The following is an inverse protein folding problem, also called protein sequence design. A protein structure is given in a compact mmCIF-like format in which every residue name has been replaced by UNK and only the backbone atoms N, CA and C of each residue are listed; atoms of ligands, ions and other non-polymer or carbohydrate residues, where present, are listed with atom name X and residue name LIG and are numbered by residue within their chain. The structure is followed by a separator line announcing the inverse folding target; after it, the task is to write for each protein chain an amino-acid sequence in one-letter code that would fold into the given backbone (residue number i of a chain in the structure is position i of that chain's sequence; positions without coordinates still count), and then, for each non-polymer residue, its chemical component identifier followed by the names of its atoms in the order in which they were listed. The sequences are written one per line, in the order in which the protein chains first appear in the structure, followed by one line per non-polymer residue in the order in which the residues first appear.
data_IF_811821780808
#
_entry.id   IF_811821780808
#
_cell.length_a   1.000
_cell.length_b   1.000
_cell.length_c   1.000
_cell.angle_alpha   90.00
_cell.angle_beta   90.00
_cell.angle_gamma   90.00
#
_symmetry.space_group_name_H-M   'P 1'
#
loop_
_entity.id
_entity.type
_entity.pdbx_description
1 polymer ?
#
# COMPACT_ATOMS: atom_id res chain seq x y z
N UNK A 1 37.57 0.95 9.91
CA UNK A 1 36.56 2.08 8.78
C UNK A 1 36.98 1.47 7.39
N UNK A 2 35.93 0.10 7.14
CA UNK A 2 36.45 -0.08 5.92
C UNK A 2 36.15 0.30 4.50
N UNK A 3 34.85 0.69 4.72
CA UNK A 3 33.75 2.00 3.70
C UNK A 3 34.86 2.92 3.39
N UNK A 4 35.42 3.84 4.39
CA UNK A 4 36.22 4.67 3.85
C UNK A 4 37.37 4.44 2.90
N UNK A 5 37.98 2.87 3.36
CA UNK A 5 39.62 2.48 2.87
C UNK A 5 39.04 1.97 1.41
N UNK A 6 38.07 1.19 0.82
CA UNK A 6 37.62 -0.07 -0.13
C UNK A 6 36.37 0.13 -0.53
N UNK A 7 35.71 1.51 -0.36
CA UNK A 7 34.23 1.82 -0.97
C UNK A 7 32.71 1.51 -0.74
N UNK A 8 33.48 -0.20 0.02
CA UNK A 8 32.50 -1.27 0.04
C UNK A 8 32.30 -1.81 1.22
N UNK A 9 31.31 -2.32 1.55
CA UNK A 9 31.28 -3.42 3.39
C UNK A 9 31.08 -4.36 2.95
N UNK A 10 31.86 -5.49 3.06
CA UNK A 10 31.88 -7.04 2.55
C UNK A 10 30.64 -7.19 3.17
N UNK A 11 30.10 -6.92 4.82
CA UNK A 11 29.24 -7.67 5.13
C UNK A 11 27.72 -7.74 4.67
N UNK A 12 27.68 -6.82 3.44
CA UNK A 12 26.81 -6.40 2.62
C UNK A 12 26.79 -7.19 1.02
N UNK A 13 28.04 -7.46 0.72
CA UNK A 13 28.32 -8.96 0.43
C UNK A 13 28.07 -10.21 0.62
N UNK A 14 27.70 -10.19 2.07
CA UNK A 14 27.25 -11.50 2.26
C UNK A 14 25.78 -11.65 2.55
N UNK A 15 25.18 -10.39 2.10
CA UNK A 15 23.28 -10.97 2.01
C UNK A 15 22.87 -10.30 0.14
N UNK A 16 23.81 -10.71 -0.27
CA UNK A 16 23.23 -10.94 -1.45
C UNK A 16 23.64 -12.58 -2.05
N UNK A 17 23.25 -13.25 -0.99
CA UNK A 17 22.95 -14.48 -1.55
C UNK A 17 21.74 -14.53 -2.30
N UNK A 18 21.98 -15.75 -3.15
CA UNK A 18 20.18 -15.80 -3.70
C UNK A 18 19.13 -16.26 -2.78
N UNK A 19 19.63 -16.90 -1.75
CA UNK A 19 18.51 -17.01 -0.94
C UNK A 19 17.74 -15.64 -0.08
N UNK A 20 18.65 -14.38 0.22
CA UNK A 20 18.35 -13.26 0.22
C UNK A 20 17.81 -12.26 -0.38
N UNK A 21 18.31 -12.73 -1.77
CA UNK A 21 17.05 -11.63 -2.87
C UNK A 21 15.85 -12.58 -2.71
N UNK A 22 15.64 -14.33 -2.71
CA UNK A 22 14.31 -14.37 -3.19
C UNK A 22 13.38 -14.16 -1.86
N UNK A 23 13.84 -13.95 -0.67
CA UNK A 23 13.35 -13.62 0.62
C UNK A 23 13.19 -12.08 0.72
N UNK A 24 14.23 -11.15 0.18
CA UNK A 24 13.59 -9.86 -0.01
C UNK A 24 12.11 -9.65 -1.43
N UNK A 25 12.47 -10.50 -2.33
CA UNK A 25 11.24 -10.89 -3.45
C UNK A 25 10.13 -11.28 -2.75
N UNK A 26 10.04 -12.15 -1.61
CA UNK A 26 8.63 -12.94 -1.25
C UNK A 26 8.29 -11.34 -0.18
N UNK A 27 8.58 -11.21 0.40
CA UNK A 27 8.80 -10.03 1.81
C UNK A 27 8.25 -9.07 1.17
N UNK A 28 8.08 -8.44 -0.40
CA UNK A 28 7.38 -7.40 -1.06
C UNK A 28 5.94 -7.88 -1.47
N UNK A 29 5.70 -9.24 -1.06
CA UNK A 29 4.65 -9.60 -1.18
C UNK A 29 3.47 -9.11 0.18
N UNK A 30 2.45 -8.19 -0.22
CA UNK A 30 1.27 -7.92 1.07
C UNK A 30 1.29 -8.78 2.09
N UNK A 31 1.61 -8.83 3.33
CA UNK A 31 1.36 -9.73 4.50
C UNK A 31 2.27 -10.76 4.56
N UNK A 32 3.54 -10.41 3.40
CA UNK A 32 4.43 -11.85 3.76
C UNK A 32 5.36 -11.12 4.75
N UNK A 33 5.77 -11.79 5.86
CA UNK A 33 7.01 -11.52 6.52
C UNK A 33 7.76 -12.82 6.35
N UNK A 34 9.10 -12.34 6.92
CA UNK A 34 10.22 -13.15 6.84
C UNK A 34 9.97 -14.43 6.97
N UNK A 35 9.11 -15.11 8.07
CA UNK A 35 8.80 -16.74 8.35
C UNK A 35 8.36 -17.49 6.63
N UNK A 36 7.00 -16.30 5.98
CA UNK A 36 6.58 -17.15 5.26
C UNK A 36 6.99 -16.98 4.06
N UNK A 37 8.35 -15.83 3.89
CA UNK A 37 8.73 -15.79 2.48
C UNK A 37 9.97 -17.17 3.00
N UNK A 38 10.84 -17.39 4.15
CA UNK A 38 11.05 -18.92 4.59
C UNK A 38 10.87 -19.82 4.16
N UNK A 39 10.01 -20.05 4.71
CA UNK A 39 8.55 -21.02 4.23
C UNK A 39 8.21 -21.30 2.82
N UNK A 40 8.07 -19.85 1.96
CA UNK A 40 8.04 -20.56 0.34
C UNK A 40 9.51 -20.82 -0.17
N UNK A 41 10.53 -20.33 0.21
CA UNK A 41 12.08 -20.61 -0.62
C UNK A 41 12.36 -22.02 0.07
N UNK A 42 11.94 -22.58 1.37
CA UNK A 42 12.41 -24.09 1.84
C UNK A 42 11.45 -24.76 1.29
N UNK A 43 10.10 -24.50 -0.17
CA UNK A 43 9.29 -25.47 -0.25
C UNK A 43 9.87 -25.44 -1.69
N UNK A 44 11.20 -24.76 -1.93
CA UNK A 44 11.49 -24.33 -3.76
C UNK A 44 11.15 -23.22 -4.13
N UNK A 45 10.19 -22.54 -3.75
CA UNK A 45 9.74 -21.04 -4.44
C UNK A 45 11.18 -20.09 -4.43
N UNK A 46 11.48 -19.68 -6.18
CA UNK A 46 12.35 -18.99 -6.03
C UNK A 46 11.88 -17.42 -6.87
N UNK A 47 10.54 -17.76 -7.56
CA UNK A 47 10.11 -17.08 -8.64
C UNK A 47 8.20 -16.40 -7.73
N UNK A 48 7.75 -15.18 -9.12
CA UNK A 48 6.51 -15.04 -8.23
C UNK A 48 5.36 -16.14 -9.40
N UNK A 49 6.49 -16.56 -9.91
CA UNK A 49 5.10 -17.35 -11.14
C UNK A 49 5.53 -18.72 -10.79
N UNK A 50 6.42 -19.03 -9.41
CA UNK A 50 6.44 -20.35 -9.16
C UNK A 50 5.38 -20.24 -7.69
N UNK A 51 4.89 -19.11 -6.83
CA UNK A 51 3.74 -18.88 -6.03
C UNK A 51 2.99 -18.91 -6.76
N UNK A 52 2.23 -18.53 -8.42
CA UNK A 52 1.14 -18.63 -8.66
C UNK A 52 0.62 -19.86 -9.48
N UNK A 53 1.95 -20.51 -9.87
CA UNK A 53 1.66 -22.20 -9.67
C UNK A 53 1.31 -22.81 -8.40
N UNK A 54 1.26 -22.16 -7.70
CA UNK A 54 1.23 -23.23 -6.41
C UNK A 54 2.46 -24.24 -5.94
N UNK A 55 3.82 -24.04 -6.44
CA UNK A 55 4.85 -24.58 -6.14
C UNK A 55 5.35 -25.34 -4.78
N UNK A 56 5.82 -26.38 -4.58
CA UNK A 56 5.85 -27.41 -3.16
C UNK A 56 4.69 -26.96 -2.48
N UNK A 57 3.52 -26.96 -2.78
CA UNK A 57 2.10 -26.34 -2.36
C UNK A 57 1.99 -26.02 -1.29
N UNK A 58 2.23 -24.50 -1.99
CA UNK A 58 1.95 -22.94 -1.33
C UNK A 58 0.50 -22.36 -2.10
N UNK A 59 -0.40 -22.28 -1.02
CA UNK A 59 -1.55 -21.43 -1.03
C UNK A 59 -1.39 -20.48 -1.26
N UNK A 60 -1.62 -19.19 -1.91
CA UNK A 60 -1.88 -17.97 -1.80
C UNK A 60 -3.08 -17.36 -1.16
N UNK A 61 -3.35 -16.64 -0.30
CA UNK A 61 -5.02 -15.76 -0.12
C UNK A 61 -4.84 -14.91 -1.04
N UNK A 62 -6.29 -14.90 -0.86
CA UNK A 62 -6.92 -13.57 -2.36
C UNK A 62 -6.14 -12.58 -2.41
N UNK A 63 -5.77 -11.51 -1.43
CA UNK A 63 -5.14 -10.47 -1.59
C UNK A 63 -3.48 -10.95 -1.89
N UNK A 64 -2.85 -12.05 -1.61
CA UNK A 64 -1.80 -12.17 -1.88
C UNK A 64 -1.89 -12.77 -3.28
N UNK A 65 -3.02 -13.51 -3.76
CA UNK A 65 -2.82 -13.27 -5.42
C UNK A 65 -3.45 -12.00 -6.19
N UNK A 66 -3.67 -11.29 -5.64
CA UNK A 66 -3.88 -9.79 -6.87
C UNK A 66 -2.09 -9.10 -6.27
N UNK A 67 -1.63 -8.96 -5.05
CA UNK A 67 -0.25 -8.71 -5.16
C UNK A 67 0.62 -9.18 -6.15
N UNK A 68 0.57 -10.40 -6.22
CA UNK A 68 1.63 -11.21 -6.73
C UNK A 68 1.32 -11.09 -8.36
N UNK A 69 0.15 -10.76 -8.98
CA UNK A 69 -0.73 -10.54 -10.14
C UNK A 69 -0.14 -8.86 -10.39
N UNK A 70 -0.39 -8.00 -9.58
CA UNK A 70 -0.06 -6.49 -9.84
C UNK A 70 1.65 -6.39 -9.37
N UNK A 71 2.47 -7.51 -9.03
CA UNK A 71 3.44 -7.00 -8.53
C UNK A 71 4.36 -5.98 -9.07
N UNK A 72 4.92 -5.99 -9.87
CA UNK A 72 5.55 -5.15 -11.04
C UNK A 72 5.30 -3.55 -10.92
N UNK A 73 3.81 -3.31 -11.13
CA UNK A 73 2.89 -2.75 -10.93
C UNK A 73 2.94 -1.38 -9.64
N UNK A 74 2.39 -2.38 -8.95
CA UNK A 74 2.75 -2.06 -7.26
C UNK A 74 3.84 -1.21 -6.85
N UNK A 75 4.66 -2.10 -7.46
CA UNK A 75 6.30 -1.31 -7.24
C UNK A 75 6.76 -0.55 -8.37
N UNK A 76 6.04 0.01 -9.02
CA UNK A 76 6.19 0.86 -10.18
C UNK A 76 6.47 2.06 -9.39
N UNK A 77 6.71 3.48 -10.25
CA UNK A 77 6.77 4.84 -9.58
C UNK A 77 5.43 5.12 -10.66
N UNK A 78 4.61 6.14 -9.73
CA UNK A 78 3.41 6.83 -10.06
C UNK A 78 3.61 8.30 -10.45
N UNK A 79 2.53 8.97 -11.38
CA UNK A 79 2.75 9.83 -12.18
C UNK A 79 1.76 10.97 -11.34
N UNK A 80 2.02 12.28 -10.51
CA UNK A 80 1.57 13.35 -9.51
C UNK A 80 0.30 13.48 -10.09
N UNK A 81 -0.20 13.09 -11.12
CA UNK A 81 -1.22 13.89 -11.63
C UNK A 81 -2.63 13.09 -11.27
N UNK A 82 -2.17 11.71 -11.29
CA UNK A 82 -3.11 10.50 -10.88
C UNK A 82 -3.79 10.88 -9.38
N UNK A 83 -2.69 11.29 -8.49
CA UNK A 83 -3.40 11.31 -7.26
C UNK A 83 -4.49 12.85 -7.12
N UNK A 84 -3.99 13.69 -7.35
CA UNK A 84 -5.23 14.67 -7.68
C UNK A 84 -6.42 14.37 -8.21
N UNK A 85 -6.81 13.39 -9.11
CA UNK A 85 -7.92 12.90 -9.12
C UNK A 85 -8.95 12.60 -7.94
N UNK A 86 -8.12 11.84 -7.38
CA UNK A 86 -9.02 11.27 -5.59
C UNK A 86 -8.92 12.69 -4.96
N UNK A 87 -8.48 13.81 -4.78
CA UNK A 87 -8.86 15.18 -4.41
C UNK A 87 -10.39 16.00 -4.83
N UNK A 88 -10.68 15.17 -6.42
CA UNK A 88 -11.83 16.30 -6.46
C UNK A 88 -13.14 15.66 -5.94
N UNK A 89 -13.13 14.16 -5.34
CA UNK A 89 -14.12 14.37 -5.23
C UNK A 89 -14.92 14.82 -3.88
N UNK A 90 -16.26 15.35 -4.18
CA UNK A 90 -17.04 16.47 -3.08
C UNK A 90 -17.92 15.49 -2.45
N UNK A 91 -17.65 14.67 -1.22
CA UNK A 91 -18.64 13.75 -0.60
C UNK A 91 -19.15 14.63 0.73
N UNK A 92 -18.71 15.45 1.47
CA UNK A 92 -18.66 16.55 2.50
C UNK A 92 -17.75 17.95 2.23
N UNK A 93 -18.58 19.21 2.61
CA UNK A 93 -17.97 20.13 2.31
C UNK A 93 -17.10 20.33 3.65
N UNK A 94 -17.62 19.84 4.82
CA UNK A 94 -16.61 19.75 5.89
C UNK A 94 -15.52 18.63 6.09
N UNK A 95 -15.24 17.91 4.77
CA UNK A 95 -14.37 17.27 4.82
C UNK A 95 -13.49 17.97 4.58
N UNK A 96 -11.92 16.97 4.87
CA UNK A 96 -10.30 17.65 4.56
C UNK A 96 -10.06 16.28 4.20
N UNK A 97 -9.70 15.97 2.74
CA UNK A 97 -8.63 15.65 1.93
C UNK A 97 -7.77 15.92 2.12
N UNK A 98 -6.33 14.92 2.31
CA UNK A 98 -5.01 15.38 1.66
C UNK A 98 -4.22 14.77 1.41
N UNK A 99 -3.34 14.63 0.33
CA UNK A 99 -2.45 13.43 0.28
C UNK A 99 -0.85 13.66 1.07
N UNK A 100 -0.67 12.87 1.57
CA UNK A 100 0.75 12.80 2.14
C UNK A 100 1.63 12.43 1.50
N UNK A 101 2.91 11.72 2.34
CA UNK A 101 3.91 11.09 1.44
C UNK A 101 5.12 11.58 0.87
N UNK A 102 5.46 10.76 0.07
CA UNK A 102 6.26 11.93 -1.17
C UNK A 102 5.40 13.27 -2.34
N UNK A 103 4.39 12.66 -1.82
CA UNK A 103 3.65 13.71 -2.86
C UNK A 103 3.67 15.27 -2.10
N UNK A 104 3.41 15.04 -0.70
CA UNK A 104 3.45 16.57 0.54
C UNK A 104 4.97 17.21 0.47
N UNK A 105 5.82 16.13 -0.34
CA UNK A 105 7.39 16.73 0.15
C UNK A 105 7.44 17.27 -1.67
N UNK A 106 6.91 17.14 -2.48
CA UNK A 106 7.06 17.96 -4.00
C UNK A 106 8.43 16.85 -4.87
N UNK A 107 8.36 15.55 -4.31
CA UNK A 107 9.27 14.63 -5.16
C UNK A 107 8.42 14.32 -6.64
N UNK A 108 9.37 14.23 -7.57
CA UNK A 108 8.83 14.40 -8.80
C UNK A 108 7.87 12.96 -9.01
N UNK A 109 8.17 11.99 -8.21
CA UNK A 109 7.67 10.64 -8.52
C UNK A 109 7.01 10.40 -7.40
N UNK A 110 6.13 9.75 -7.42
CA UNK A 110 5.42 8.63 -6.22
C UNK A 110 5.22 7.66 -6.00
N UNK A 111 5.41 6.64 -4.79
CA UNK A 111 5.37 5.20 -4.79
C UNK A 111 4.59 4.26 -4.47
N UNK A 112 3.70 5.09 -3.63
CA UNK A 112 1.95 4.96 -3.30
C UNK A 112 1.70 6.35 -3.08
N UNK A 113 -0.16 6.22 -2.77
CA UNK A 113 -0.74 7.59 -2.20
C UNK A 113 -1.25 7.22 -0.92
N UNK A 114 -0.75 8.34 -0.54
CA UNK A 114 -0.84 8.00 1.00
C UNK A 114 -1.94 9.66 1.19
N UNK A 115 -3.21 9.05 1.96
CA UNK A 115 -4.48 10.51 2.08
C UNK A 115 -4.70 10.75 3.11
N UNK A 116 -4.41 11.15 3.75
CA UNK A 116 -5.25 11.33 5.50
C UNK A 116 -6.80 12.48 5.21
N UNK A 117 -7.69 11.78 6.34
CA UNK A 117 -8.86 11.54 5.69
C UNK A 117 -9.43 12.22 7.32
N UNK A 118 -10.10 13.87 7.54
CA UNK A 118 -10.59 13.51 8.26
C UNK A 118 -11.89 15.33 8.25
N UNK A 119 -12.60 15.46 9.38
CA UNK A 119 -13.62 15.98 8.93
C UNK A 119 -13.59 16.90 10.53
N UNK A 120 -14.25 18.49 9.81
CA UNK A 120 -14.50 19.26 10.97
C UNK A 120 -15.93 18.91 11.53
N UNK A 121 -15.85 19.49 12.95
CA UNK A 121 -16.91 18.63 13.64
C UNK A 121 -17.98 19.50 14.65
N UNK A 122 -17.78 20.97 13.76
CA UNK A 122 -18.50 22.26 14.48
C UNK A 122 -19.92 22.26 13.98
N UNK A 123 -20.53 21.50 13.09
CA UNK A 123 -21.90 20.71 13.02
C UNK A 123 -21.94 19.67 14.00
N UNK A 124 -21.54 19.41 14.97
CA UNK A 124 -21.88 18.50 15.57
C UNK A 124 -21.93 16.81 14.89
N UNK A 125 -21.24 16.55 13.70
CA UNK A 125 -21.20 15.43 13.02
C UNK A 125 -19.59 15.02 13.04
N UNK A 126 -19.52 13.89 12.62
CA UNK A 126 -18.19 13.09 12.75
C UNK A 126 -18.57 12.77 11.39
N UNK A 127 -17.00 11.95 10.62
CA UNK A 127 -16.86 11.58 9.11
C UNK A 127 -17.13 9.72 10.01
N UNK A 128 -17.92 9.36 10.79
CA UNK A 128 -18.88 7.97 10.79
C UNK A 128 -19.08 7.42 9.34
N UNK A 129 -18.60 6.76 8.86
CA UNK A 129 -19.32 5.81 7.79
C UNK A 129 -18.75 7.08 6.77
N UNK A 130 -18.41 7.71 6.76
CA UNK A 130 -17.74 8.53 5.60
C UNK A 130 -16.88 7.17 4.28
N UNK A 131 -15.68 6.64 4.90
CA UNK A 131 -14.81 6.14 4.64
C UNK A 131 -15.90 4.93 3.67
N UNK A 132 -16.86 4.11 4.04
CA UNK A 132 -17.60 3.54 3.14
C UNK A 132 -18.20 4.31 2.17
N UNK A 133 -18.70 5.34 2.37
CA UNK A 133 -19.28 6.09 0.87
C UNK A 133 -18.37 6.48 -0.01
N UNK A 134 -16.71 6.89 0.91
CA UNK A 134 -15.88 7.09 -0.13
C UNK A 134 -15.39 5.66 -1.18
N UNK A 135 -14.61 4.77 -0.45
CA UNK A 135 -14.43 3.54 -1.47
C UNK A 135 -16.10 3.05 -1.70
N UNK A 136 -16.64 3.77 -1.70
CA UNK A 136 -18.25 2.83 -2.61
C UNK A 136 -18.57 4.09 -4.11
N UNK A 137 -18.12 5.31 -3.93
CA UNK A 137 -17.67 6.53 -4.76
C UNK A 137 -16.61 5.98 -5.66
N UNK A 138 -15.44 5.64 -4.92
CA UNK A 138 -14.01 5.86 -5.70
C UNK A 138 -13.90 4.01 -6.67
N UNK A 139 -14.71 3.32 -6.26
CA UNK A 139 -14.92 2.06 -6.90
C UNK A 139 -16.27 2.53 -7.81
N UNK A 140 -16.98 3.00 -7.86
CA UNK A 140 -18.17 3.16 -9.09
C UNK A 140 -17.12 4.13 -10.13
N UNK A 141 -16.40 5.07 -9.84
CA UNK A 141 -15.65 5.63 -10.74
C UNK A 141 -14.87 4.94 -11.30
N UNK A 142 -14.09 3.41 -10.79
CA UNK A 142 -13.18 2.83 -11.38
C UNK A 142 -11.75 3.17 -10.96
N UNK A 143 -11.95 4.08 -9.91
CA UNK A 143 -10.60 4.73 -9.07
C UNK A 143 -9.94 3.53 -9.04
N UNK A 144 -10.35 2.96 -7.63
CA UNK A 144 -10.36 2.04 -7.06
C UNK A 144 -10.60 0.35 -7.90
N UNK A 145 -9.38 -0.34 -7.43
CA UNK A 145 -9.86 -1.68 -8.53
C UNK A 145 -9.66 -2.61 -7.46
N UNK A 146 -8.65 -2.55 -6.65
CA UNK A 146 -8.84 -3.59 -5.69
C UNK A 146 -9.03 -3.42 -4.08
N UNK A 147 -9.41 -3.99 -3.65
CA UNK A 147 -9.28 -3.71 -1.83
C UNK A 147 -8.03 -4.76 -1.43
N UNK A 148 -7.21 -4.12 -0.59
CA UNK A 148 -6.30 -5.09 -0.12
C UNK A 148 -6.21 -5.09 1.95
N UNK A 149 -7.01 -4.05 2.11
CA UNK A 149 -7.06 -4.18 3.87
C UNK A 149 -8.18 -3.49 3.90
N UNK A 150 -9.23 -3.86 4.40
CA UNK A 150 -10.51 -3.38 4.91
C UNK A 150 -10.72 -3.44 6.36
N UNK A 151 -11.22 -1.85 6.97
CA UNK A 151 -11.14 -1.67 8.20
C UNK A 151 -12.45 -3.46 8.38
N UNK A 152 -12.42 -3.63 9.93
CA UNK A 152 -13.18 -4.46 10.39
C UNK A 152 -14.82 -4.19 10.64
N UNK A 153 -14.72 -2.80 11.02
CA UNK A 153 -15.78 -1.76 10.78
C UNK A 153 -15.39 -0.40 10.44
N UNK A 154 -16.26 -0.03 9.22
CA UNK A 154 -16.21 1.00 8.32
C UNK A 154 -17.05 2.14 9.16
N UNK A 155 -17.75 2.04 10.18
CA UNK A 155 -18.39 3.15 11.07
C UNK A 155 -17.19 3.74 12.20
N UNK A 156 -15.96 3.14 12.09
CA UNK A 156 -14.84 3.34 13.12
C UNK A 156 -14.65 4.97 12.72
N UNK A 157 -14.48 5.60 14.11
CA UNK A 157 -13.48 6.97 13.87
C UNK A 157 -12.21 7.13 13.25
N UNK A 158 -10.97 6.28 13.63
CA UNK A 158 -9.83 5.73 13.02
C UNK A 158 -9.55 4.57 12.49
N UNK A 159 -9.16 4.78 11.00
CA UNK A 159 -9.38 3.16 9.89
C UNK A 159 -8.49 3.60 9.23
N UNK A 160 -8.03 2.54 9.04
CA UNK A 160 -6.70 2.60 8.03
C UNK A 160 -7.65 1.81 6.59
N UNK A 161 -6.93 1.79 5.83
CA UNK A 161 -7.73 1.18 4.10
C UNK A 161 -6.16 1.09 3.37
N UNK A 162 -6.14 0.08 2.52
CA UNK A 162 -5.52 -0.15 1.50
C UNK A 162 -5.99 -0.77 0.34
N UNK A 163 -5.55 -0.41 -0.87
CA UNK A 163 -6.26 -0.83 -2.36
C UNK A 163 -5.43 -0.82 -3.53
N UNK A 164 -5.49 -0.94 -4.43
CA UNK A 164 -4.80 -0.49 -5.91
C UNK A 164 -5.76 0.35 -6.30
N UNK A 165 -5.29 1.50 -7.39
CA UNK A 165 -5.75 2.29 -7.91
C UNK A 165 -5.21 1.59 -10.08
N UNK A 166 -6.69 2.41 -10.16
CA UNK A 166 -6.10 2.67 -11.80
C UNK A 166 -5.15 2.95 -12.52
N UNK A 167 -5.15 2.13 -13.42
CA UNK A 167 -3.97 2.66 -14.89
C UNK A 167 -2.81 1.26 -15.14
N UNK A 168 -2.72 1.67 -13.50
CA UNK A 168 -1.09 1.00 -13.60
C UNK A 168 -1.56 0.18 -12.08
N UNK A 169 -2.39 -0.31 -11.64
CA UNK A 169 -2.60 -0.90 -10.01
C UNK A 169 -1.69 -0.66 -9.00
N UNK A 170 -1.48 0.85 -8.68
CA UNK A 170 -0.57 1.74 -7.81
C UNK A 170 -1.73 1.55 -6.60
N UNK A 171 -0.46 1.20 -5.60
CA UNK A 171 -0.86 1.33 -4.10
C UNK A 171 -1.73 2.90 -3.62
N UNK A 172 -2.43 2.30 -2.84
CA UNK A 172 -3.14 3.65 -2.61
C UNK A 172 -4.05 3.35 -1.07
N UNK A 173 -2.96 4.14 0.21
CA UNK A 173 -3.26 3.60 1.66
C UNK A 173 -3.87 4.86 1.90
N UNK A 174 -4.91 4.87 2.55
CA UNK A 174 -5.83 5.82 3.32
C UNK A 174 -5.78 5.58 5.06
N UNK A 175 -5.54 6.83 5.47
CA UNK A 175 -5.98 7.38 7.26
C UNK A 175 -6.81 7.91 7.16
N UNK A 176 -8.05 7.50 8.31
CA UNK A 176 -9.16 8.21 8.59
C UNK A 176 -9.19 8.44 10.04
N UNK A 177 -9.12 9.78 10.61
CA UNK A 177 -8.90 10.12 12.13
C UNK A 177 -10.00 11.45 12.64
N UNK A 178 -10.22 11.59 14.04
CA UNK A 178 -10.65 12.37 14.41
C UNK A 178 -10.14 13.75 13.68
N UNK A 179 -10.85 14.93 14.08
CA UNK A 179 -10.29 16.06 13.51
C UNK A 179 -9.23 16.82 14.53
N UNK A 180 -9.39 16.13 15.72
CA UNK A 180 -8.77 16.68 16.97
C UNK A 180 -7.46 15.68 16.98
N UNK A 181 -7.36 14.95 16.09
CA UNK A 181 -6.11 13.87 16.34
C UNK A 181 -5.36 14.53 15.29
N UNK A 182 -5.58 15.51 14.70
CA UNK A 182 -4.94 16.47 13.36
C UNK A 182 -3.41 16.53 14.09
N UNK A 183 -2.33 16.04 13.68
CA UNK A 183 -1.18 16.75 14.17
C UNK A 183 -0.14 16.20 15.22
N UNK A 184 -1.26 15.02 15.81
CA UNK A 184 -0.39 14.28 17.01
C UNK A 184 0.65 13.37 16.64
#
# INVERSE_FOLDING_TARGET
MEIISTGELRRLEFEKTEDAETITLFQGIYGVGLNTARKWYNRGCRTLQDLNEGKGGVQLSHVQQIVVKYYADINSRMPRAEAAEILALRLDPQLFIAILGSYRRCEPDCGDIDILITRLTDDGKTHRGLLRRLLGELHAQGILTEDLCLPDNLNDLELVYRGLCRRDAHSIDSLTIPYESRGA
#
